data_IF_458347046931
#
_entry.id   IF_458347046931
#
_cell.length_a   1.000
_cell.length_b   1.000
_cell.length_c   1.000
_cell.angle_alpha   90.00
_cell.angle_beta   90.00
_cell.angle_gamma   90.00
#
_symmetry.space_group_name_H-M   'P 1'
#
loop_
_entity.id
_entity.type
_entity.pdbx_description
1 polymer ?
#
# COMPACT_ATOMS: atom_id res chain seq x y z
N UNK A 1 24.74 -4.47 4.03
CA UNK A 1 24.23 -2.88 4.55
C UNK A 1 23.90 -2.01 3.36
N UNK A 2 23.01 -1.87 2.87
CA UNK A 2 22.71 -0.19 1.85
C UNK A 2 23.09 0.68 2.64
N UNK A 3 23.84 1.48 2.11
CA UNK A 3 24.16 3.00 3.15
C UNK A 3 23.05 3.72 2.93
N UNK A 4 22.13 4.90 3.46
CA UNK A 4 21.45 5.65 3.69
C UNK A 4 21.29 6.08 2.59
N UNK A 5 22.54 6.70 1.95
CA UNK A 5 22.58 7.21 0.68
C UNK A 5 22.45 6.97 -0.72
N UNK A 6 22.09 5.55 -0.95
CA UNK A 6 22.19 4.49 -1.40
C UNK A 6 20.59 4.28 -2.05
N UNK A 7 20.04 4.50 -0.65
CA UNK A 7 18.58 4.24 -0.60
C UNK A 7 17.71 5.52 -0.88
N UNK A 8 18.50 6.57 -0.68
CA UNK A 8 17.86 7.58 -1.01
C UNK A 8 17.99 8.27 -2.44
N UNK A 9 18.72 8.07 -3.03
CA UNK A 9 19.36 7.79 -4.94
C UNK A 9 19.07 7.14 -5.58
N UNK A 10 18.15 5.55 -5.12
CA UNK A 10 17.60 4.84 -5.58
C UNK A 10 15.97 5.66 -5.88
N UNK A 11 15.36 6.03 -4.28
CA UNK A 11 13.74 6.69 -4.62
C UNK A 11 14.09 7.68 -5.08
N UNK A 12 15.04 9.07 -5.31
CA UNK A 12 15.21 10.08 -6.04
C UNK A 12 15.10 9.86 -7.59
N UNK A 13 15.96 8.29 -8.20
CA UNK A 13 15.83 8.19 -9.14
C UNK A 13 14.31 7.78 -9.70
N UNK A 14 13.76 6.73 -9.20
CA UNK A 14 12.87 5.85 -8.99
C UNK A 14 11.61 7.34 -9.62
N UNK A 15 11.79 8.64 -8.32
CA UNK A 15 10.93 9.73 -8.93
C UNK A 15 11.20 10.00 -9.83
N UNK A 16 12.03 10.19 -10.86
CA UNK A 16 12.33 10.90 -11.98
C UNK A 16 11.32 10.37 -13.29
N UNK A 17 11.11 8.93 -13.15
CA UNK A 17 10.54 7.87 -14.25
C UNK A 17 8.80 8.63 -14.27
N UNK A 18 8.65 8.17 -15.77
CA UNK A 18 6.71 8.20 -15.94
C UNK A 18 5.77 7.65 -14.55
N UNK A 19 5.08 8.31 -14.35
CA UNK A 19 3.86 8.22 -13.49
C UNK A 19 3.64 6.45 -13.91
N UNK A 20 3.75 6.03 -15.31
CA UNK A 20 3.00 4.73 -15.74
C UNK A 20 4.37 3.31 -15.61
N UNK A 21 5.11 4.30 -15.28
CA UNK A 21 6.75 3.32 -15.01
C UNK A 21 6.76 3.04 -13.72
N UNK A 22 6.54 4.11 -13.06
CA UNK A 22 6.52 3.91 -11.50
C UNK A 22 5.11 3.12 -10.96
N UNK A 23 3.81 3.04 -11.74
CA UNK A 23 3.41 2.59 -11.50
C UNK A 23 3.46 0.91 -11.62
N UNK A 24 4.00 0.36 -12.43
CA UNK A 24 4.43 -0.85 -12.92
C UNK A 24 5.26 -1.16 -12.12
N UNK A 25 6.40 -0.39 -11.89
CA UNK A 25 7.45 -0.84 -10.47
C UNK A 25 6.66 -0.94 -9.72
N UNK A 26 5.78 -0.26 -8.78
CA UNK A 26 5.13 -0.64 -7.65
C UNK A 26 4.29 -2.05 -7.50
N UNK A 27 3.64 -2.44 -8.71
CA UNK A 27 2.77 -3.41 -8.82
C UNK A 27 3.33 -4.31 -8.48
N UNK A 28 5.01 -4.91 -8.84
CA UNK A 28 5.86 -6.15 -8.58
C UNK A 28 6.08 -6.00 -7.41
N UNK A 29 6.28 -4.81 -6.33
CA UNK A 29 6.83 -4.73 -5.02
C UNK A 29 5.69 -5.41 -3.96
N UNK A 30 5.94 -6.20 -3.53
CA UNK A 30 5.27 -6.48 -2.47
C UNK A 30 4.57 -6.04 -1.49
N UNK A 31 2.83 -5.70 -1.05
CA UNK A 31 2.75 -4.91 -0.08
C UNK A 31 3.02 -4.05 1.03
N UNK A 32 3.74 -5.25 1.69
CA UNK A 32 4.26 -5.09 3.06
C UNK A 32 5.66 -4.38 3.13
N UNK A 33 6.50 -4.04 1.76
CA UNK A 33 7.86 -3.45 1.49
C UNK A 33 7.33 -1.67 0.68
N UNK A 34 5.46 -1.96 0.70
CA UNK A 34 4.98 -0.28 0.06
C UNK A 34 5.31 0.73 1.33
N UNK A 35 5.16 0.32 2.21
CA UNK A 35 4.86 1.04 3.53
C UNK A 35 5.74 2.49 3.23
N UNK A 36 7.54 2.46 3.01
CA UNK A 36 8.32 3.41 3.26
C UNK A 36 7.76 4.48 1.71
N UNK A 37 6.95 3.60 0.81
CA UNK A 37 7.13 4.28 -0.43
C UNK A 37 6.03 5.28 0.05
N UNK A 38 5.42 5.47 0.40
CA UNK A 38 4.27 6.29 1.24
C UNK A 38 5.00 7.60 1.21
N UNK A 39 5.90 7.69 2.14
CA UNK A 39 6.66 8.86 2.68
C UNK A 39 7.38 9.74 1.20
N UNK A 40 7.44 8.83 -0.15
CA UNK A 40 7.98 9.10 -1.26
C UNK A 40 7.09 10.17 -1.88
N UNK A 41 7.17 10.94 -2.40
CA UNK A 41 5.67 11.96 -3.06
C UNK A 41 5.55 11.95 -4.10
N UNK A 42 6.66 11.01 -5.39
CA UNK A 42 6.34 10.76 -6.30
C UNK A 42 5.81 9.29 -6.61
N UNK A 43 6.20 8.65 -5.37
CA UNK A 43 5.30 7.44 -5.21
C UNK A 43 3.88 6.99 -4.93
N UNK A 44 3.54 7.96 -4.02
CA UNK A 44 2.62 8.37 -3.27
C UNK A 44 1.59 7.57 -3.83
N UNK A 45 0.98 7.70 -4.98
CA UNK A 45 0.04 7.86 -5.65
C UNK A 45 -0.10 6.15 -6.59
N UNK A 46 0.51 6.17 -7.21
CA UNK A 46 1.13 4.56 -7.50
C UNK A 46 1.09 3.62 -6.22
N UNK A 47 1.59 3.82 -5.21
CA UNK A 47 1.69 3.03 -3.78
C UNK A 47 0.32 3.11 -3.13
N UNK A 48 -1.04 3.99 -2.95
CA UNK A 48 -1.88 3.93 -3.02
C UNK A 48 -2.69 3.29 -3.80
N UNK A 49 -2.90 3.54 -5.29
CA UNK A 49 -3.56 2.41 -6.01
C UNK A 49 -3.01 0.64 -5.85
N UNK A 50 -1.82 0.59 -5.77
CA UNK A 50 -1.50 -0.84 -5.49
C UNK A 50 -2.16 -1.16 -4.23
N UNK A 51 -1.99 -0.62 -2.94
CA UNK A 51 -3.03 -1.12 -1.64
C UNK A 51 -4.57 -0.95 -1.97
N UNK A 52 -5.16 -0.27 -2.67
CA UNK A 52 -6.44 -0.38 -3.26
C UNK A 52 -6.64 -1.13 -4.07
N UNK A 53 -5.69 -1.89 -4.90
CA UNK A 53 -6.16 -2.82 -5.89
C UNK A 53 -6.67 -3.91 -5.26
N UNK A 54 -6.58 -4.73 -4.08
CA UNK A 54 -6.92 -5.91 -3.50
C UNK A 54 -7.05 -5.46 -2.09
N UNK A 55 -8.59 -5.12 -1.25
CA UNK A 55 -8.63 -5.02 -0.31
C UNK A 55 -9.69 -5.61 0.35
N UNK A 56 -9.07 -5.25 1.59
CA UNK A 56 -9.93 -6.60 3.05
C UNK A 56 -10.61 -5.41 3.90
N UNK A 57 -11.73 -5.52 3.81
CA UNK A 57 -12.45 -4.93 5.46
C UNK A 57 -12.61 -5.55 6.12
N UNK A 58 -12.25 -5.27 7.53
CA UNK A 58 -11.67 -5.39 8.30
C UNK A 58 -12.04 -4.16 9.49
N UNK A 59 -12.36 -4.89 10.73
CA UNK A 59 -12.91 -3.87 12.15
C UNK A 59 -11.51 -3.36 12.34
N UNK A 60 -10.19 -3.73 12.14
CA UNK A 60 -8.65 -3.63 12.42
C UNK A 60 -8.89 -1.79 11.66
N UNK A 61 -7.48 -1.29 12.66
CA UNK A 61 -7.31 0.03 12.65
C UNK A 61 -5.70 0.19 11.84
N UNK A 62 -6.19 0.09 10.70
CA UNK A 62 -5.36 0.80 9.44
C UNK A 62 -3.47 0.08 9.40
N UNK A 63 -3.07 -0.40 8.03
CA UNK A 63 -2.30 -0.75 7.34
C UNK A 63 -1.95 0.87 6.21
N UNK A 64 -2.80 1.81 6.30
CA UNK A 64 -2.20 2.58 5.36
C UNK A 64 -1.89 3.85 5.96
N UNK A 65 -2.26 3.59 7.12
CA UNK A 65 -2.13 5.29 8.03
C UNK A 65 -0.89 4.93 9.44
N UNK A 66 -0.86 3.92 9.71
CA UNK A 66 -0.34 3.29 10.96
C UNK A 66 0.60 2.45 11.36
N UNK A 67 0.95 1.92 10.36
CA UNK A 67 0.94 0.36 10.53
C UNK A 67 1.05 -0.95 11.72
N UNK A 68 -0.19 -0.46 12.19
CA UNK A 68 -0.41 -1.33 13.31
C UNK A 68 -1.21 -2.77 13.30
N UNK A 69 -1.36 -3.40 12.08
CA UNK A 69 -1.66 -4.19 12.24
C UNK A 69 -0.73 -5.50 12.73
N UNK A 70 -0.39 -5.63 13.77
CA UNK A 70 0.24 -6.58 14.00
C UNK A 70 0.22 -8.25 13.50
N UNK A 71 0.77 -8.23 12.05
CA UNK A 71 1.08 -9.57 11.18
C UNK A 71 2.58 -9.70 12.25
N UNK A 72 2.42 -10.26 13.26
CA UNK A 72 3.50 -10.83 13.56
C UNK A 72 4.63 -11.73 13.19
N UNK A 73 3.66 -12.14 12.00
CA UNK A 73 4.46 -13.83 11.50
C UNK A 73 4.64 -13.42 10.48
N UNK A 74 5.97 -13.63 9.98
CA UNK A 74 6.39 -13.59 8.71
C UNK A 74 5.39 -14.42 7.65
N UNK A 75 5.17 -13.18 6.77
CA UNK A 75 3.73 -13.53 6.31
C UNK A 75 4.05 -13.54 4.62
N UNK A 76 4.01 -14.43 4.10
CA UNK A 76 3.66 -14.45 2.23
C UNK A 76 2.60 -12.71 1.92
N UNK A 77 3.39 -11.89 1.50
CA UNK A 77 2.77 -10.45 1.60
C UNK A 77 2.38 -10.36 0.17
N UNK A 78 2.88 -10.93 -0.90
CA UNK A 78 2.90 -10.89 -2.33
C UNK A 78 1.69 -10.24 -2.74
N UNK A 79 0.51 -11.62 -2.49
CA UNK A 79 -1.22 -11.78 -2.93
C UNK A 79 -1.85 -11.36 -1.90
N UNK A 80 -1.76 -11.22 -0.67
CA UNK A 80 -2.64 -10.87 0.38
C UNK A 80 -3.27 -9.84 0.33
N UNK A 81 -5.07 -9.03 0.51
CA UNK A 81 -5.52 -8.42 0.74
C UNK A 81 -5.28 -7.70 1.36
N UNK A 82 -4.91 -6.02 1.41
CA UNK A 82 -5.08 -4.70 1.99
C UNK A 82 -6.32 -4.87 3.05
N UNK A 83 -5.47 -5.09 4.50
CA UNK A 83 -6.95 -4.49 5.97
C UNK A 83 -6.68 -3.48 5.91
N UNK A 84 -8.40 -3.00 5.80
CA UNK A 84 -8.83 -1.59 5.71
C UNK A 84 -10.15 -1.66 6.92
N UNK A 85 -10.88 -0.24 7.45
CA UNK A 85 -11.57 0.02 8.07
C UNK A 85 -12.53 0.28 6.85
N UNK A 86 -13.59 0.43 6.93
CA UNK A 86 -14.43 0.94 6.07
C UNK A 86 -14.52 2.49 6.19
N UNK A 87 -14.39 2.98 7.40
CA UNK A 87 -14.31 4.47 7.65
C UNK A 87 -12.99 5.49 6.79
N UNK A 88 -12.14 4.22 6.83
CA UNK A 88 -10.63 4.94 6.26
C UNK A 88 -10.87 4.14 4.59
N UNK A 89 -11.08 3.36 4.13
CA UNK A 89 -11.74 3.21 2.52
C UNK A 89 -12.31 4.75 2.41
N UNK A 90 -13.58 4.99 2.73
CA UNK A 90 -13.84 6.28 2.50
C UNK A 90 -13.55 7.35 2.43
N UNK A 91 -12.36 7.54 3.58
CA UNK A 91 -11.43 8.60 3.19
C UNK A 91 -10.61 8.62 2.44
N UNK A 92 -10.17 7.04 1.81
CA UNK A 92 -9.13 6.98 0.23
C UNK A 92 -9.27 7.44 -0.76
N UNK A 93 -10.72 6.61 -0.81
CA UNK A 93 -11.72 7.44 -1.96
C UNK A 93 -11.94 8.60 -2.30
N UNK A 94 -12.22 9.23 -1.37
CA UNK A 94 -12.51 10.84 -1.53
C UNK A 94 -11.27 11.69 -1.49
N UNK A 95 -9.46 10.96 -1.44
CA UNK A 95 -8.84 11.73 -1.04
C UNK A 95 -8.10 11.83 -2.41
N UNK A 96 -8.45 10.39 -2.99
CA UNK A 96 -7.48 9.91 -4.10
C UNK A 96 -8.18 10.15 -5.49
N UNK A 97 -9.38 9.78 -5.11
CA UNK A 97 -10.44 9.63 -6.47
C UNK A 97 -10.52 7.91 -6.55
N UNK A 98 -9.64 7.39 -5.58
CA UNK A 98 -9.35 5.72 -6.26
C UNK A 98 -10.60 4.90 -6.00
N UNK A 99 -11.29 3.76 -6.77
CA UNK A 99 -11.93 2.73 -6.13
C UNK A 99 -10.93 1.46 -6.09
N UNK A 100 -11.29 0.77 -5.06
CA UNK A 100 -11.08 -0.88 -4.92
C UNK A 100 -11.67 -1.55 -5.69
N UNK A 101 -10.08 -1.99 -6.62
CA UNK A 101 -10.79 -3.54 -7.68
C UNK A 101 -11.35 -4.20 -7.23
N UNK A 102 -10.52 -5.08 -6.37
CA UNK A 102 -11.39 -6.52 -5.53
C UNK A 102 -11.83 -5.83 -3.83
N UNK A 103 -12.70 -6.12 -3.42
CA UNK A 103 -12.75 -5.80 -1.99
C UNK A 103 -14.08 -6.73 -1.75
N UNK A 104 -13.20 -7.29 -0.39
CA UNK A 104 -14.05 -8.47 0.68
C UNK A 104 -14.52 -8.27 1.70
N UNK A 105 -15.35 -8.80 2.63
CA UNK A 105 -15.79 -8.37 3.90
C UNK A 105 -15.37 -9.96 4.38
N UNK A 106 -14.76 -9.45 5.63
CA UNK A 106 -14.53 -10.49 6.70
C UNK A 106 -15.99 -10.97 7.69
N UNK A 107 -15.91 -12.26 6.92
CA UNK A 107 -17.52 -12.89 7.10
C UNK A 107 -17.35 -12.96 8.75
N UNK A 108 -18.28 -12.61 10.05
CA UNK A 108 -17.92 -13.32 11.05
C UNK A 108 -18.83 -14.48 11.12
N UNK A 109 -18.06 -15.39 11.68
CA UNK A 109 -19.09 -16.78 11.88
C UNK A 109 -19.93 -16.84 13.29
N UNK A 110 -20.90 -16.50 12.88
CA UNK A 110 -22.22 -16.91 14.05
C UNK A 110 -21.75 -18.32 14.73
#
# INVERSE_FOLDING_TARGET
>A
MASEETDIKLFTRLGQLPDDVIALIISYVPKCQLQPLLGFSPTKKAVVKSYLANVKITECQDLIISGTCNQSEHCDCQDKPAAVSLKNLRLLVKQWNLYPKTLYFQVSKN
#
